data_IF_199848395332
#
_entry.id   IF_199848395332
#
_cell.length_a   1.000
_cell.length_b   1.000
_cell.length_c   1.000
_cell.angle_alpha   90.00
_cell.angle_beta   90.00
_cell.angle_gamma   90.00
#
_symmetry.space_group_name_H-M   'P 1'
#
loop_
_entity.id
_entity.type
_entity.pdbx_description
1 polymer ?
#
# COMPACT_ATOMS: atom_id res chain seq x y z
N UNK A 1 19.09 4.27 -47.98
CA UNK A 1 20.42 3.57 -48.49
C UNK A 1 21.33 3.42 -46.73
N UNK A 2 21.61 2.58 -46.48
CA UNK A 2 21.81 2.59 -45.26
C UNK A 2 23.41 2.92 -45.29
N UNK A 3 24.15 3.97 -44.49
CA UNK A 3 26.18 3.57 -44.45
C UNK A 3 26.61 2.31 -44.71
N UNK A 4 27.74 2.39 -45.40
CA UNK A 4 28.47 1.28 -45.60
C UNK A 4 28.95 0.71 -44.27
N UNK A 5 28.85 -0.40 -43.60
CA UNK A 5 29.64 -0.92 -41.92
C UNK A 5 31.12 -0.33 -42.33
N UNK A 6 31.97 0.03 -41.36
CA UNK A 6 33.48 0.02 -41.41
C UNK A 6 33.78 -1.23 -40.96
N UNK A 7 35.14 -1.61 -42.26
CA UNK A 7 35.90 -3.11 -42.02
C UNK A 7 36.84 -2.99 -40.97
N UNK A 8 36.85 -3.81 -40.19
CA UNK A 8 37.16 -4.21 -38.80
C UNK A 8 38.10 -5.51 -38.77
N UNK A 9 39.39 -5.46 -39.45
CA UNK A 9 39.89 -6.62 -39.57
C UNK A 9 40.35 -7.63 -38.48
N UNK A 10 40.18 -8.95 -38.04
CA UNK A 10 40.46 -10.37 -37.24
C UNK A 10 41.07 -9.62 -36.14
N UNK A 11 42.55 -9.13 -36.99
CA UNK A 11 43.82 -9.32 -36.72
C UNK A 11 44.32 -7.87 -35.83
N UNK A 12 43.11 -7.07 -36.08
CA UNK A 12 43.26 -5.62 -35.81
C UNK A 12 43.24 -5.60 -34.02
N UNK A 13 44.23 -4.64 -33.30
CA UNK A 13 43.76 -4.61 -32.27
C UNK A 13 42.61 -3.90 -32.00
N UNK A 14 41.68 -2.82 -32.98
CA UNK A 14 40.72 -2.43 -32.44
C UNK A 14 39.36 -3.41 -32.20
N UNK A 15 39.61 -4.09 -32.89
CA UNK A 15 38.86 -5.80 -32.82
C UNK A 15 38.40 -6.23 -32.06
N UNK A 16 39.47 -6.43 -30.87
CA UNK A 16 39.78 -7.05 -29.57
C UNK A 16 40.82 -6.61 -28.60
N UNK A 17 40.32 -6.13 -27.51
CA UNK A 17 41.18 -5.69 -26.28
C UNK A 17 40.61 -6.60 -25.17
N UNK A 18 41.78 -6.76 -24.14
CA UNK A 18 41.70 -7.66 -23.22
C UNK A 18 41.67 -6.25 -22.19
N UNK A 19 40.09 -6.72 -21.64
CA UNK A 19 39.85 -5.16 -20.23
C UNK A 19 39.59 -6.18 -19.11
N UNK A 20 40.52 -5.87 -18.21
CA UNK A 20 39.79 -5.59 -16.79
C UNK A 20 38.72 -4.77 -15.93
N UNK A 21 37.72 -6.02 -15.98
CA UNK A 21 36.44 -5.16 -15.42
C UNK A 21 36.04 -5.14 -13.56
N UNK A 22 36.10 -4.22 -13.11
CA UNK A 22 36.29 -4.39 -11.31
C UNK A 22 34.73 -4.19 -11.43
N UNK A 23 34.19 -4.30 -10.06
CA UNK A 23 32.65 -4.40 -9.80
C UNK A 23 32.17 -5.27 -7.89
N UNK A 24 31.24 -4.90 -7.76
CA UNK A 24 30.89 -5.27 -6.77
C UNK A 24 30.21 -6.52 -7.24
N UNK A 25 30.11 -7.89 -6.74
CA UNK A 25 29.60 -8.86 -6.73
C UNK A 25 28.59 -9.73 -5.66
N UNK A 26 27.63 -9.41 -5.82
CA UNK A 26 26.58 -10.21 -4.49
C UNK A 26 27.24 -11.64 -4.29
N UNK A 27 26.43 -12.26 -3.19
CA UNK A 27 26.52 -13.00 -2.30
C UNK A 27 25.99 -14.91 -3.67
N UNK A 28 25.58 -14.65 -4.42
CA UNK A 28 24.31 -15.43 -5.23
C UNK A 28 25.48 -15.42 -6.72
N UNK A 29 25.96 -14.44 -6.92
CA UNK A 29 26.99 -14.02 -7.94
C UNK A 29 26.83 -13.37 -8.89
N UNK A 30 26.14 -12.28 -9.14
CA UNK A 30 25.80 -11.40 -9.94
C UNK A 30 26.47 -10.07 -9.70
N UNK A 31 26.97 -9.58 -11.30
CA UNK A 31 27.55 -7.97 -10.83
C UNK A 31 26.91 -6.87 -11.24
N UNK A 32 27.42 -6.00 -10.13
CA UNK A 32 26.59 -5.04 -9.83
C UNK A 32 27.59 -3.83 -10.52
N UNK A 33 28.64 -3.77 -11.13
CA UNK A 33 29.51 -2.43 -11.70
C UNK A 33 30.35 -1.67 -10.63
N UNK A 34 29.80 -0.70 -10.09
CA UNK A 34 30.31 0.57 -9.27
C UNK A 34 29.37 0.10 -7.96
N UNK A 35 27.65 -0.39 -7.89
CA UNK A 35 27.32 -0.18 -7.08
C UNK A 35 27.28 -1.26 -6.06
N UNK A 36 28.16 -1.01 -4.76
CA UNK A 36 28.34 -1.51 -3.53
C UNK A 36 26.65 -1.63 -3.02
N UNK A 37 25.84 -1.12 -2.99
CA UNK A 37 24.88 -0.81 -2.05
C UNK A 37 23.79 -1.76 -2.84
N UNK A 38 23.27 -1.74 -4.10
CA UNK A 38 22.88 -2.95 -4.41
C UNK A 38 23.57 -4.35 -4.27
N UNK A 39 24.25 -4.48 -4.75
CA UNK A 39 25.16 -5.73 -4.42
C UNK A 39 25.18 -6.17 -3.68
N UNK A 40 25.28 -5.32 -2.15
CA UNK A 40 25.17 -5.39 -0.63
C UNK A 40 23.87 -5.86 -0.58
N UNK A 41 22.86 -5.13 -0.55
CA UNK A 41 21.15 -5.35 -1.22
C UNK A 41 20.98 -6.92 -1.69
N UNK A 42 21.61 -7.29 -2.53
CA UNK A 42 21.08 -8.43 -3.36
C UNK A 42 21.76 -9.75 -2.43
N UNK A 43 22.87 -9.66 -1.67
CA UNK A 43 23.45 -10.75 -1.23
C UNK A 43 22.89 -11.19 0.16
N UNK A 44 22.51 -9.64 0.71
CA UNK A 44 22.01 -9.80 2.27
C UNK A 44 20.35 -10.83 2.54
N UNK A 45 20.22 -10.93 2.89
CA UNK A 45 19.05 -11.26 3.82
C UNK A 45 18.65 -10.69 4.92
N UNK A 46 19.25 -10.08 5.80
CA UNK A 46 18.92 -9.00 7.05
C UNK A 46 19.57 -7.84 7.11
N UNK A 47 19.30 -6.87 7.49
CA UNK A 47 20.19 -5.86 7.99
C UNK A 47 19.48 -5.08 9.53
N UNK A 48 20.90 -4.40 9.98
CA UNK A 48 20.16 -3.74 11.41
C UNK A 48 19.32 -2.81 10.83
N UNK A 49 19.16 -1.70 11.69
CA UNK A 49 18.22 -0.32 11.84
C UNK A 49 19.30 0.27 11.83
N UNK A 50 18.71 1.81 10.79
CA UNK A 50 19.84 2.91 11.07
C UNK A 50 19.88 3.66 11.75
N UNK A 51 18.01 3.81 12.41
CA UNK A 51 18.10 4.45 12.90
C UNK A 51 18.48 4.35 14.80
N UNK A 52 18.75 3.18 14.97
CA UNK A 52 18.52 2.73 16.52
C UNK A 52 19.18 1.40 16.08
N UNK A 53 20.52 1.00 16.31
CA UNK A 53 21.45 -0.50 16.03
C UNK A 53 20.79 -1.05 16.71
N UNK A 54 20.32 -0.68 18.13
CA UNK A 54 19.81 -1.68 19.35
C UNK A 54 18.85 -2.39 19.12
N UNK A 55 17.75 -1.99 17.67
CA UNK A 55 16.18 -2.49 17.52
C UNK A 55 16.55 -3.79 16.97
N UNK A 56 16.22 -4.84 17.34
CA UNK A 56 16.22 -5.70 16.49
C UNK A 56 16.41 -6.21 14.91
N UNK A 57 17.24 -6.94 14.48
CA UNK A 57 17.89 -7.43 13.06
C UNK A 57 16.42 -7.48 12.17
N UNK A 58 16.20 -7.22 11.04
CA UNK A 58 14.72 -7.52 10.04
C UNK A 58 15.29 -7.63 9.02
N UNK A 59 14.66 -8.76 8.31
CA UNK A 59 14.59 -9.12 7.13
C UNK A 59 15.30 -7.69 5.52
N UNK A 60 15.83 -7.68 5.03
CA UNK A 60 16.59 -6.73 3.94
C UNK A 60 15.93 -6.04 3.27
N UNK A 61 14.75 -7.50 2.59
CA UNK A 61 13.34 -6.12 2.00
C UNK A 61 12.26 -6.02 2.81
N UNK A 62 12.24 -5.70 4.24
CA UNK A 62 11.37 -5.57 5.22
C UNK A 62 12.03 -3.70 5.68
N UNK A 63 10.74 -3.70 6.63
CA UNK A 63 11.48 -2.47 7.67
C UNK A 63 11.82 -2.63 8.97
N UNK A 64 12.42 -2.08 9.44
CA UNK A 64 12.48 -1.90 11.21
C UNK A 64 11.19 -1.96 11.93
N UNK A 65 10.50 -3.12 12.47
CA UNK A 65 9.37 -3.34 13.26
C UNK A 65 9.08 -2.20 14.26
N UNK A 66 9.89 -1.45 14.89
CA UNK A 66 10.07 -0.94 16.05
C UNK A 66 9.71 0.57 15.37
N UNK A 67 10.66 1.19 14.14
CA UNK A 67 10.21 2.40 13.35
C UNK A 67 9.01 2.46 12.86
N UNK A 68 8.39 1.34 12.48
CA UNK A 68 7.50 0.89 11.98
C UNK A 68 6.09 1.69 13.29
N UNK A 69 5.96 0.58 14.05
CA UNK A 69 5.13 0.63 14.96
C UNK A 69 5.07 2.39 15.40
N UNK A 70 6.18 2.92 15.67
CA UNK A 70 6.64 4.29 16.26
C UNK A 70 5.52 5.51 15.43
N UNK A 71 6.58 4.88 13.83
CA UNK A 71 5.50 5.78 13.04
C UNK A 71 4.18 5.82 13.15
N UNK A 72 3.28 4.48 13.26
CA UNK A 72 2.14 4.38 13.47
C UNK A 72 1.43 4.95 14.25
N UNK A 73 2.08 4.94 15.76
CA UNK A 73 1.70 5.50 16.43
C UNK A 73 1.32 6.94 16.38
N UNK A 74 2.55 7.93 15.88
CA UNK A 74 2.72 9.32 15.48
C UNK A 74 1.69 9.23 14.85
N UNK A 75 1.41 8.88 13.59
CA UNK A 75 -0.02 8.85 12.38
C UNK A 75 -1.13 8.93 13.49
N UNK A 76 -1.42 7.80 14.12
CA UNK A 76 -2.80 8.00 14.84
C UNK A 76 -3.08 8.75 15.93
N UNK A 77 -2.21 9.10 16.35
CA UNK A 77 -2.17 10.64 17.70
C UNK A 77 -1.93 11.67 16.90
N UNK A 78 -1.30 11.92 15.64
CA UNK A 78 -1.84 12.83 14.64
C UNK A 78 -3.17 13.06 13.78
N UNK A 79 -4.01 12.13 13.94
CA UNK A 79 -4.98 11.71 13.62
C UNK A 79 -6.43 12.99 13.73
N UNK A 80 -7.04 14.01 13.32
CA UNK A 80 -8.20 14.68 13.73
C UNK A 80 -9.53 13.55 14.22
N UNK A 81 -9.74 13.72 15.57
CA UNK A 81 -10.88 13.06 16.05
C UNK A 81 -12.46 13.49 15.75
N UNK A 82 -13.04 12.82 15.39
CA UNK A 82 -14.80 12.43 15.58
C UNK A 82 -15.54 12.40 16.35
N UNK A 83 -16.60 12.70 16.80
CA UNK A 83 -17.39 11.40 17.70
C UNK A 83 -18.17 10.76 17.33
N UNK A 84 -18.11 9.31 16.98
CA UNK A 84 -18.66 7.99 16.37
C UNK A 84 -19.93 8.41 16.50
N UNK A 85 -20.89 7.89 15.52
CA UNK A 85 -22.44 8.08 15.47
C UNK A 85 -22.90 6.76 14.33
N UNK A 86 -21.95 5.91 14.70
CA UNK A 86 -22.98 4.35 14.16
C UNK A 86 -22.07 4.19 12.62
N UNK A 87 -21.02 5.31 12.01
CA UNK A 87 -20.19 4.91 10.67
C UNK A 87 -19.50 3.40 11.36
N UNK A 88 -19.21 3.01 10.22
CA UNK A 88 -18.16 1.55 10.27
C UNK A 88 -17.05 2.37 10.62
N UNK A 89 -16.35 1.25 11.38
CA UNK A 89 -14.79 1.40 12.22
C UNK A 89 -13.80 0.43 11.62
N UNK A 90 -12.93 0.49 12.20
CA UNK A 90 -11.38 -0.14 11.71
C UNK A 90 -10.92 -0.28 12.74
N UNK A 91 -10.31 -1.22 13.31
CA UNK A 91 -8.74 -0.70 13.98
C UNK A 91 -7.48 -0.38 13.44
N UNK A 92 -6.75 0.54 13.88
CA UNK A 92 -5.86 1.28 12.38
C UNK A 92 -4.65 0.11 12.23
N UNK A 93 -4.01 0.68 11.11
CA UNK A 93 -2.99 -0.24 10.57
C UNK A 93 -3.53 -1.77 11.10
N UNK A 94 -4.46 -1.95 10.85
CA UNK A 94 -5.39 -3.33 10.81
C UNK A 94 -6.29 -3.66 10.14
N UNK A 95 -6.63 -5.24 10.00
CA UNK A 95 -7.60 -5.65 9.31
C UNK A 95 -9.19 -6.27 9.71
N UNK A 96 -9.36 -5.67 11.29
CA UNK A 96 -10.92 -6.05 11.84
C UNK A 96 -11.79 -4.32 11.40
N UNK A 97 -12.91 -5.07 11.21
CA UNK A 97 -13.90 -3.97 10.90
C UNK A 97 -15.25 -4.13 11.53
N UNK A 98 -15.80 -3.62 11.90
CA UNK A 98 -17.02 -3.57 12.39
C UNK A 98 -17.85 -2.68 11.68
N UNK A 99 -19.56 -3.08 11.76
CA UNK A 99 -20.07 -2.32 10.99
C UNK A 99 -21.83 -2.16 11.83
N UNK A 100 -21.66 -2.39 12.89
CA UNK A 100 -22.32 -1.84 13.76
C UNK A 100 -22.29 -2.03 15.29
N UNK A 101 -22.92 -1.49 16.58
CA UNK A 101 -22.62 -1.20 17.57
C UNK A 101 -22.48 -2.26 18.51
N UNK A 102 -23.31 -3.50 18.09
CA UNK A 102 -23.52 -4.62 18.45
C UNK A 102 -21.89 -5.56 18.22
N UNK A 103 -21.55 -5.32 16.92
CA UNK A 103 -20.00 -6.30 16.42
C UNK A 103 -19.18 -5.96 17.41
N UNK A 104 -19.10 -4.29 17.30
CA UNK A 104 -18.06 -3.39 18.22
C UNK A 104 -18.42 -4.03 19.67
N UNK A 105 -18.98 -4.17 20.18
CA UNK A 105 -19.42 -4.16 21.89
C UNK A 105 -18.58 -5.31 21.83
N UNK A 106 -19.22 -6.58 21.17
CA UNK A 106 -19.03 -8.25 21.76
C UNK A 106 -17.58 -8.51 21.31
N UNK A 107 -17.02 -7.82 20.26
CA UNK A 107 -15.46 -7.66 20.12
C UNK A 107 -14.68 -7.12 21.24
N UNK A 108 -15.15 -5.95 22.18
CA UNK A 108 -14.50 -5.25 23.06
C UNK A 108 -14.77 -6.17 24.24
N UNK A 109 -16.18 -6.86 24.60
CA UNK A 109 -16.19 -7.95 25.58
C UNK A 109 -15.82 -9.02 25.54
N UNK A 110 -14.96 -9.41 24.29
CA UNK A 110 -14.09 -10.79 24.58
C UNK A 110 -12.61 -10.12 24.40
N UNK A 111 -12.45 -9.23 23.90
CA UNK A 111 -10.61 -8.75 23.58
C UNK A 111 -9.61 -8.40 25.04
N UNK A 112 -9.13 -8.75 25.57
CA UNK A 112 -7.95 -8.98 26.73
C UNK A 112 -7.47 -7.27 25.98
N UNK A 113 -7.82 -6.09 25.12
CA UNK A 113 -7.01 -4.95 24.58
C UNK A 113 -7.93 -3.93 25.97
N UNK A 114 -6.88 -3.40 26.45
CA UNK A 114 -7.45 -2.08 27.55
C UNK A 114 -7.56 -1.02 26.15
N UNK A 115 -9.26 -0.71 26.40
CA UNK A 115 -9.79 0.65 25.66
C UNK A 115 -9.19 1.85 25.57
N UNK A 116 -8.36 2.11 26.79
CA UNK A 116 -7.20 3.45 26.17
C UNK A 116 -6.06 2.88 25.07
N UNK A 117 -5.44 1.75 25.45
CA UNK A 117 -4.97 1.65 23.82
C UNK A 117 -5.77 1.34 22.72
N UNK A 118 -7.07 1.00 22.25
CA UNK A 118 -7.64 1.04 21.38
C UNK A 118 -7.72 2.14 20.26
N UNK A 119 -7.15 1.69 19.07
CA UNK A 119 -7.05 2.61 18.19
C UNK A 119 -8.12 2.37 17.13
N UNK A 120 -9.48 3.20 17.10
CA UNK A 120 -10.28 3.09 15.66
C UNK A 120 -10.66 4.04 14.84
N UNK A 121 -10.41 4.08 13.89
CA UNK A 121 -10.88 5.05 12.86
C UNK A 121 -12.13 4.69 12.22
N UNK A 122 -12.70 6.10 11.71
CA UNK A 122 -14.05 6.12 11.34
C UNK A 122 -13.82 5.41 9.67
N UNK A 123 -14.31 4.48 9.43
CA UNK A 123 -14.21 3.88 7.84
C UNK A 123 -14.59 5.29 6.89
N UNK A 124 -13.98 5.16 5.57
CA UNK A 124 -14.18 5.98 4.30
C UNK A 124 -15.03 5.07 3.02
N UNK A 125 -15.81 5.05 3.12
CA UNK A 125 -16.57 4.46 1.67
C UNK A 125 -15.62 4.57 0.47
N UNK A 126 -15.36 3.05 0.08
CA UNK A 126 -14.80 2.85 -1.76
C UNK A 126 -15.71 2.49 -2.79
N UNK A 127 -16.41 3.94 -3.62
CA UNK A 127 -17.51 3.80 -4.40
C UNK A 127 -16.50 3.03 -5.88
N UNK A 128 -17.83 3.00 -6.71
CA UNK A 128 -16.96 2.27 -8.18
C UNK A 128 -16.60 3.49 -8.46
N UNK A 129 -15.25 3.33 -8.71
CA UNK A 129 -14.92 4.46 -10.60
C UNK A 129 -15.66 4.31 -12.04
N UNK A 130 -16.13 5.87 -12.66
CA UNK A 130 -16.49 5.77 -13.72
C UNK A 130 -15.29 5.16 -14.63
N UNK A 131 -15.79 4.64 -16.25
CA UNK A 131 -15.39 4.07 -16.62
C UNK A 131 -15.11 4.75 -17.93
N UNK A 132 -13.80 5.79 -18.55
CA UNK A 132 -13.94 6.15 -19.63
C UNK A 132 -13.24 5.19 -21.15
N UNK A 133 -13.97 5.36 -21.64
CA UNK A 133 -13.91 4.45 -22.60
C UNK A 133 -12.52 4.87 -23.64
N UNK A 134 -11.82 5.84 -23.67
CA UNK A 134 -10.68 6.00 -24.12
C UNK A 134 -10.21 5.79 -23.34
N UNK A 135 -9.62 5.65 -21.97
CA UNK A 135 -8.78 5.02 -21.48
C UNK A 135 -8.89 3.49 -21.65
N UNK A 136 -10.26 3.15 -21.64
CA UNK A 136 -10.06 1.33 -21.29
C UNK A 136 -9.75 1.15 -22.47
N UNK A 137 -9.94 1.89 -23.77
CA UNK A 137 -9.33 1.06 -24.98
C UNK A 137 -8.25 1.51 -25.21
N UNK A 138 -7.36 2.17 -24.78
CA UNK A 138 -6.35 2.89 -24.94
C UNK A 138 -5.28 1.94 -26.01
N UNK A 139 -5.05 0.74 -25.70
CA UNK A 139 -4.42 -0.49 -26.39
C UNK A 139 -5.13 -1.00 -27.83
N UNK A 140 -6.09 -0.44 -27.49
CA UNK A 140 -7.16 -1.26 -28.81
C UNK A 140 -7.14 -0.34 -30.04
N UNK A 141 -6.92 1.37 -29.80
CA UNK A 141 -6.89 2.15 -30.70
C UNK A 141 -5.73 2.77 -30.79
N UNK A 142 -5.44 3.32 -32.55
CA UNK A 142 -4.31 4.08 -33.13
C UNK A 142 -3.66 4.71 -32.34
N UNK A 143 -2.58 5.11 -32.35
CA UNK A 143 -1.97 6.44 -31.65
C UNK A 143 -2.98 7.37 -32.50
N UNK A 144 -3.01 8.01 -31.54
CA UNK A 144 -4.42 9.67 -31.96
C UNK A 144 -6.02 8.37 -32.60
N UNK A 145 -5.76 7.46 -32.16
CA UNK A 145 -7.73 6.99 -32.37
C UNK A 145 -8.23 7.37 -31.22
N UNK A 146 -9.38 7.77 -32.01
CA UNK A 146 -11.04 8.16 -31.42
C UNK A 146 -11.69 7.10 -31.42
N UNK A 147 -13.00 6.38 -30.56
CA UNK A 147 -14.01 5.86 -30.25
C UNK A 147 -15.34 6.36 -30.79
N UNK A 148 -15.98 6.22 -32.44
CA UNK A 148 -16.87 6.63 -33.06
C UNK A 148 -17.94 6.20 -32.74
N UNK A 149 -17.88 5.22 -32.51
CA UNK A 149 -19.54 4.84 -31.93
C UNK A 149 -20.12 5.16 -30.93
N UNK A 150 -21.24 5.59 -31.52
CA UNK A 150 -22.15 6.65 -30.86
C UNK A 150 -22.97 5.60 -29.85
N UNK A 151 -23.14 3.90 -30.35
CA UNK A 151 -24.05 2.94 -28.92
C UNK A 151 -22.76 2.51 -28.37
N UNK A 152 -21.88 2.35 -28.45
CA UNK A 152 -20.19 2.19 -27.22
C UNK A 152 -20.29 3.20 -26.32
N UNK A 153 -20.26 4.16 -26.64
CA UNK A 153 -20.12 5.73 -26.04
C UNK A 153 -21.83 5.88 -25.36
N UNK A 154 -22.97 5.32 -25.69
CA UNK A 154 -23.44 5.40 -25.05
C UNK A 154 -23.98 4.22 -24.26
N UNK A 155 -23.39 3.08 -24.22
CA UNK A 155 -23.38 1.73 -23.27
C UNK A 155 -22.47 2.65 -22.31
N UNK A 156 -21.09 2.80 -22.20
CA UNK A 156 -20.28 3.46 -21.52
C UNK A 156 -20.89 4.90 -20.21
N UNK A 157 -21.60 5.69 -20.99
CA UNK A 157 -22.64 6.82 -19.79
C UNK A 157 -23.64 6.22 -19.63
N UNK A 158 -24.45 4.99 -19.70
CA UNK A 158 -25.42 4.46 -19.08
C UNK A 158 -24.73 3.70 -17.59
N UNK A 159 -23.31 2.76 -18.30
CA UNK A 159 -23.26 2.20 -17.47
C UNK A 159 -22.54 3.58 -15.98
N UNK A 160 -21.82 4.14 -15.97
CA UNK A 160 -21.36 5.62 -15.75
C UNK A 160 -22.41 5.99 -14.78
N UNK A 161 -23.60 6.11 -15.32
CA UNK A 161 -25.17 6.48 -14.37
C UNK A 161 -25.20 5.56 -13.54
N UNK A 162 -25.01 4.37 -13.92
CA UNK A 162 -25.36 3.44 -12.76
C UNK A 162 -24.55 3.46 -11.53
N UNK A 163 -23.02 3.37 -12.43
CA UNK A 163 -21.58 3.82 -11.13
C UNK A 163 -22.46 4.83 -10.25
N UNK A 164 -22.38 5.73 -10.55
CA UNK A 164 -22.87 7.16 -9.60
C UNK A 164 -23.88 6.95 -8.82
N UNK A 165 -24.91 5.71 -9.15
CA UNK A 165 -26.08 5.44 -8.12
C UNK A 165 -25.86 4.50 -7.70
N UNK A 166 -24.59 3.71 -7.62
CA UNK A 166 -23.93 2.24 -6.70
C UNK A 166 -23.58 2.95 -5.27
N UNK A 167 -24.34 2.26 -4.50
CA UNK A 167 -24.06 1.94 -2.99
C UNK A 167 -22.10 1.80 -3.04
N UNK A 168 -21.48 1.94 -1.80
CA UNK A 168 -19.85 1.61 -1.60
C UNK A 168 -20.07 -0.02 -1.90
N UNK A 169 -18.86 -0.20 -2.45
CA UNK A 169 -18.53 -1.27 -2.60
C UNK A 169 -17.61 -1.95 -1.40
N UNK A 170 -16.81 -1.06 -0.36
CA UNK A 170 -16.13 -1.94 0.26
C UNK A 170 -16.06 -0.25 0.96
N UNK A 171 -15.31 -1.01 2.41
CA UNK A 171 -14.64 0.19 3.09
C UNK A 171 -13.17 0.55 3.11
N UNK A 172 -12.85 1.32 3.67
CA UNK A 172 -10.67 1.25 3.79
C UNK A 172 -10.79 2.15 5.34
N UNK A 173 -9.78 2.07 6.33
CA UNK A 173 -9.55 2.69 6.87
C UNK A 173 -9.68 4.63 6.80
N UNK A 174 -10.44 5.42 7.39
CA UNK A 174 -10.11 6.70 6.74
C UNK A 174 -9.72 7.55 7.91
N UNK A 175 -9.50 8.92 7.74
CA UNK A 175 -8.48 9.79 8.30
C UNK A 175 -8.65 10.40 9.76
N UNK A 176 -10.40 10.04 10.14
CA UNK A 176 -10.25 10.47 11.40
C UNK A 176 -10.58 8.98 12.53
N UNK A 177 -9.77 9.38 13.71
CA UNK A 177 -10.25 8.54 14.59
C UNK A 177 -11.53 8.66 15.16
N UNK A 178 -11.99 7.74 15.98
CA UNK A 178 -12.84 7.53 16.20
C UNK A 178 -13.18 7.84 17.80
N UNK A 179 -14.00 9.20 18.07
CA UNK A 179 -14.29 9.06 19.88
C UNK A 179 -15.63 8.28 19.91
N UNK A 180 -15.91 7.25 21.27
CA UNK A 180 -16.64 6.33 21.18
C UNK A 180 -17.36 7.15 21.82
N UNK A 181 -18.71 6.94 22.71
CA UNK A 181 -19.17 7.65 23.60
C UNK A 181 -19.37 6.96 25.14
N UNK A 182 -19.48 7.90 25.89
CA UNK A 182 -19.10 7.42 27.39
C UNK A 182 -19.86 6.09 27.62
N UNK A 183 -20.98 6.23 27.18
CA UNK A 183 -22.09 5.34 27.41
C UNK A 183 -21.87 4.17 27.29
N UNK A 184 -21.13 3.62 26.40
CA UNK A 184 -20.79 2.54 25.64
C UNK A 184 -19.62 1.85 26.26
N UNK A 185 -18.76 3.26 26.49
CA UNK A 185 -17.39 2.48 27.24
C UNK A 185 -17.71 1.63 28.76
N UNK A 186 -18.95 2.65 29.21
CA UNK A 186 -19.50 2.37 30.60
C UNK A 186 -19.83 1.20 30.67
N UNK A 187 -20.51 0.57 29.32
CA UNK A 187 -21.11 -0.49 29.49
C UNK A 187 -20.28 -1.86 29.15
N UNK A 188 -19.00 -1.46 28.31
CA UNK A 188 -18.05 -2.51 27.95
C UNK A 188 -17.49 -2.89 29.52
N UNK A 189 -17.40 -2.09 30.21
CA UNK A 189 -16.81 -2.10 31.21
C UNK A 189 -17.30 -2.46 32.53
N UNK A 190 -18.92 -2.32 32.45
CA UNK A 190 -19.29 -3.40 33.55
C UNK A 190 -19.65 -4.38 32.89
N UNK A 191 -19.66 -5.05 31.36
CA UNK A 191 -20.05 -6.25 30.99
C UNK A 191 -18.63 -7.25 31.26
N UNK A 192 -17.10 -6.79 31.02
CA UNK A 192 -15.99 -7.44 31.63
C UNK A 192 -15.49 -7.14 32.92
N UNK A 193 -16.26 -6.35 33.62
CA UNK A 193 -16.20 -6.95 35.51
C UNK A 193 -17.17 -8.10 35.39
N UNK A 194 -18.61 -8.76 34.78
CA UNK A 194 -19.11 -9.77 35.04
C UNK A 194 -18.90 -11.09 34.22
N UNK A 195 -18.20 -10.80 33.71
CA UNK A 195 -17.54 -12.01 33.03
C UNK A 195 -16.63 -12.73 33.50
#
# INVERSE_FOLDING_TARGET
MSAPKPIIMYDAPEAASLQTVTGWVSADGRFFGGDENLARYCGATHRRCDVNPEHPIYEVNSSCDECRYARRQAKFAAMPVKDWAGDPLVIFDGDQYFFDEDSLRDYLIDSDIDLADLQLCICEPNYPSQIDPADHFCDDLPEDGEIRDDQLLAAFELLNEMIRQSEPLSWSEGEFAARLPQSLIDEITVARAAA
#
